data_IF_332843225755
#
_entry.id   IF_332843225755
#
_cell.length_a   1.000
_cell.length_b   1.000
_cell.length_c   1.000
_cell.angle_alpha   90.00
_cell.angle_beta   90.00
_cell.angle_gamma   90.00
#
_symmetry.space_group_name_H-M   'P 1'
#
loop_
_entity.id
_entity.type
_entity.pdbx_description
1 polymer ?
#
# COMPACT_ATOMS: atom_id res chain seq x y z
N UNK A 1 98.71 62.18 38.07
CA UNK A 1 97.21 62.87 37.13
C UNK A 1 96.90 62.07 35.93
N UNK A 2 97.09 61.93 34.99
CA UNK A 2 96.90 61.54 33.54
C UNK A 2 96.27 59.83 34.10
N UNK A 3 96.78 58.81 35.17
CA UNK A 3 96.16 57.77 35.10
C UNK A 3 94.69 57.39 35.51
N UNK A 4 94.55 58.53 36.32
CA UNK A 4 92.85 58.37 36.83
C UNK A 4 91.93 59.14 35.88
N UNK A 5 92.50 60.12 34.54
CA UNK A 5 91.77 60.32 33.67
C UNK A 5 91.61 59.33 32.38
N UNK A 6 92.15 58.41 32.58
CA UNK A 6 92.46 57.04 31.48
C UNK A 6 91.46 56.27 31.94
N UNK A 7 91.24 55.96 33.39
CA UNK A 7 90.69 55.22 34.07
C UNK A 7 89.16 55.71 34.21
N UNK A 8 88.70 56.80 34.18
CA UNK A 8 87.38 57.44 34.30
C UNK A 8 86.81 57.14 33.05
N UNK A 9 87.72 57.42 31.89
CA UNK A 9 87.48 57.24 30.36
C UNK A 9 87.39 56.13 29.89
N UNK A 10 88.02 55.10 30.62
CA UNK A 10 87.75 53.75 30.42
C UNK A 10 86.16 53.20 31.16
N UNK A 11 86.00 53.96 32.43
CA UNK A 11 84.74 52.86 32.87
C UNK A 11 83.40 53.96 31.93
N UNK A 12 83.79 55.35 31.63
CA UNK A 12 82.65 56.12 30.67
C UNK A 12 82.59 55.09 29.36
N UNK A 13 83.61 54.75 29.13
CA UNK A 13 83.35 54.51 27.72
C UNK A 13 82.84 52.61 27.97
N UNK A 14 83.38 51.76 29.08
CA UNK A 14 82.13 50.59 29.27
C UNK A 14 80.79 51.27 29.84
N UNK A 15 80.23 51.41 30.50
CA UNK A 15 78.89 52.22 30.58
C UNK A 15 78.37 52.71 29.36
N UNK A 16 78.87 53.66 28.47
CA UNK A 16 77.93 54.04 27.52
C UNK A 16 77.96 52.81 26.61
N UNK A 17 79.24 51.51 26.20
CA UNK A 17 78.78 50.45 25.60
C UNK A 17 77.75 49.57 26.23
N UNK A 18 77.89 49.42 27.25
CA UNK A 18 76.84 48.79 28.18
C UNK A 18 75.45 49.37 28.16
N UNK A 19 75.19 50.79 28.20
CA UNK A 19 73.96 50.96 27.90
C UNK A 19 73.48 51.38 26.82
N UNK A 20 74.15 50.80 25.58
CA UNK A 20 74.07 50.85 24.44
C UNK A 20 73.35 49.36 24.33
N UNK A 21 74.63 48.43 24.19
CA UNK A 21 73.79 47.11 24.09
C UNK A 21 72.54 46.72 25.17
N UNK A 22 72.47 47.80 25.95
CA UNK A 22 70.47 47.17 26.74
C UNK A 22 70.03 48.04 26.02
N UNK A 23 70.03 49.10 25.11
CA UNK A 23 69.66 49.94 24.26
C UNK A 23 69.18 49.53 22.93
N UNK A 24 70.09 48.61 22.53
CA UNK A 24 70.02 47.68 21.18
C UNK A 24 69.19 46.37 21.76
N UNK A 25 69.28 45.75 22.96
CA UNK A 25 68.30 44.70 23.39
C UNK A 25 66.82 44.69 23.49
N UNK A 26 66.53 45.66 24.21
CA UNK A 26 64.99 46.58 24.41
C UNK A 26 64.98 46.48 22.73
N UNK A 27 65.50 47.71 22.01
CA UNK A 27 64.94 47.83 20.08
C UNK A 27 64.45 46.74 20.08
N UNK A 28 65.46 45.39 19.55
CA UNK A 28 65.43 44.13 19.88
C UNK A 28 63.79 43.25 19.98
N UNK A 29 63.79 43.75 21.50
CA UNK A 29 62.57 43.00 22.18
C UNK A 29 61.36 43.47 21.36
N UNK A 30 61.47 45.14 21.46
CA UNK A 30 60.43 45.17 21.34
C UNK A 30 59.95 45.29 19.03
N UNK A 31 60.85 45.00 18.88
CA UNK A 31 60.67 44.76 17.06
C UNK A 31 60.27 42.90 16.85
N UNK A 32 60.69 42.04 17.93
CA UNK A 32 60.07 40.28 18.07
C UNK A 32 58.92 41.11 18.30
N UNK A 33 58.26 41.72 19.10
CA UNK A 33 56.99 41.82 19.97
C UNK A 33 55.98 42.15 18.65
N UNK A 34 56.85 43.32 18.12
CA UNK A 34 55.80 44.02 16.81
C UNK A 34 55.55 42.79 15.66
N UNK A 35 56.81 42.28 15.61
CA UNK A 35 56.38 41.34 14.12
C UNK A 35 55.41 39.76 14.72
N UNK A 36 55.52 39.41 15.88
CA UNK A 36 54.49 38.48 16.47
C UNK A 36 53.24 38.92 16.33
N UNK A 37 53.09 40.30 16.92
CA UNK A 37 51.82 41.13 16.68
C UNK A 37 51.22 41.31 15.11
N UNK A 38 52.11 41.88 14.16
CA UNK A 38 52.03 41.61 13.12
C UNK A 38 51.61 39.95 11.89
N UNK A 39 52.02 38.77 12.58
CA UNK A 39 51.88 37.77 12.35
C UNK A 39 50.83 37.24 12.82
N UNK A 40 50.18 37.33 13.96
CA UNK A 40 48.84 37.36 14.54
C UNK A 40 47.94 37.80 13.85
N UNK A 41 47.94 39.32 13.53
CA UNK A 41 47.13 40.04 12.76
C UNK A 41 46.98 39.56 11.51
N UNK A 42 48.00 38.93 10.63
CA UNK A 42 47.62 38.62 9.21
C UNK A 42 46.31 36.95 9.66
N UNK A 43 46.87 36.11 10.55
CA UNK A 43 46.62 34.97 11.16
C UNK A 43 44.89 35.51 11.32
N UNK A 44 44.42 36.38 12.09
CA UNK A 44 43.32 36.78 12.48
C UNK A 44 42.44 37.45 11.58
N UNK A 45 43.00 38.17 10.21
CA UNK A 45 42.58 38.66 8.81
C UNK A 45 42.13 37.53 8.42
N UNK A 46 42.95 36.34 7.83
CA UNK A 46 42.55 34.97 7.36
C UNK A 46 41.62 34.40 7.90
N UNK A 47 41.77 34.35 9.05
CA UNK A 47 40.52 33.87 9.76
C UNK A 47 39.24 34.41 9.61
N UNK A 48 39.10 35.44 9.82
CA UNK A 48 38.49 36.41 9.49
C UNK A 48 37.51 36.40 8.26
N UNK A 49 38.82 36.59 7.14
CA UNK A 49 37.88 36.55 5.89
C UNK A 49 37.07 34.95 5.85
N UNK A 50 37.68 33.62 5.91
CA UNK A 50 37.30 32.37 6.07
C UNK A 50 36.27 32.19 6.65
N UNK A 51 35.89 32.94 8.02
CA UNK A 51 34.57 32.97 8.56
C UNK A 51 33.12 33.87 7.68
N UNK A 52 33.57 35.25 6.93
CA UNK A 52 32.83 35.63 6.24
C UNK A 52 32.51 34.89 5.28
N UNK A 53 33.30 34.01 4.26
CA UNK A 53 33.17 33.12 3.11
C UNK A 53 31.79 32.10 4.02
N UNK A 54 32.54 31.53 5.06
CA UNK A 54 31.29 30.30 5.79
C UNK A 54 30.08 31.09 6.12
N UNK A 55 29.80 32.20 6.92
CA UNK A 55 28.47 32.89 6.64
C UNK A 55 27.71 32.69 5.62
N UNK A 56 28.43 33.87 4.35
CA UNK A 56 27.88 33.19 3.49
C UNK A 56 27.03 32.08 2.47
N UNK A 57 28.26 31.20 2.91
CA UNK A 57 27.48 29.84 2.22
C UNK A 57 26.72 29.09 2.83
N UNK A 58 26.15 29.62 4.29
CA UNK A 58 25.48 28.89 5.60
C UNK A 58 23.92 30.07 4.81
N UNK A 59 23.71 31.53 4.77
CA UNK A 59 23.11 32.24 4.33
C UNK A 59 22.50 31.32 2.95
N UNK A 60 23.09 31.62 1.83
CA UNK A 60 22.77 30.42 0.93
C UNK A 60 22.16 29.35 1.18
N UNK A 61 23.03 28.65 1.52
CA UNK A 61 22.17 27.33 2.44
C UNK A 61 20.65 27.69 2.78
N UNK A 62 20.30 28.69 4.05
CA UNK A 62 19.07 28.71 4.48
C UNK A 62 18.37 28.89 3.67
N UNK A 63 18.80 30.21 2.74
CA UNK A 63 17.55 30.54 1.76
C UNK A 63 17.06 29.31 0.86
N UNK A 64 17.95 28.45 0.19
CA UNK A 64 17.50 27.41 -0.25
C UNK A 64 16.64 26.35 0.60
N UNK A 65 16.73 26.05 1.73
CA UNK A 65 16.23 25.47 2.67
C UNK A 65 14.69 26.39 2.82
N UNK A 66 14.50 27.53 2.81
CA UNK A 66 13.40 28.35 2.78
C UNK A 66 12.74 28.39 2.05
N UNK A 67 12.99 27.94 0.51
CA UNK A 67 12.61 27.82 -0.60
C UNK A 67 12.20 26.29 -1.15
N UNK A 68 12.95 25.38 -0.49
CA UNK A 68 12.03 23.70 0.06
C UNK A 68 11.60 23.97 0.71
N UNK A 69 10.99 24.46 1.13
CA UNK A 69 10.01 24.08 2.83
C UNK A 69 8.76 24.58 1.79
N UNK A 70 8.88 26.14 1.71
CA UNK A 70 7.91 26.82 1.16
C UNK A 70 6.94 26.32 -0.32
N UNK A 71 7.82 25.18 -0.86
CA UNK A 71 7.29 24.30 -2.03
C UNK A 71 6.48 23.75 -1.18
N UNK A 72 7.39 22.49 -0.19
CA UNK A 72 6.89 21.62 0.57
C UNK A 72 5.71 22.15 1.07
N UNK A 73 5.58 23.25 1.65
CA UNK A 73 4.03 23.70 2.40
C UNK A 73 2.73 23.57 1.47
N UNK A 74 3.17 24.11 -0.19
CA UNK A 74 2.66 24.53 -1.46
C UNK A 74 1.86 22.82 -1.70
N UNK A 75 3.19 21.91 -2.15
CA UNK A 75 2.34 20.37 -2.31
C UNK A 75 1.60 20.29 -1.44
N UNK A 76 1.98 20.00 0.06
CA UNK A 76 1.18 19.37 1.11
C UNK A 76 -0.18 20.10 1.22
N UNK A 77 -0.81 21.53 0.93
CA UNK A 77 -2.19 22.01 0.81
C UNK A 77 -2.26 21.48 -0.78
N UNK A 78 -2.19 21.16 -1.47
CA UNK A 78 -2.74 20.37 -2.61
C UNK A 78 -3.12 19.43 -2.63
N UNK A 79 -1.85 18.43 -2.10
CA UNK A 79 -2.55 17.14 -1.66
C UNK A 79 -3.71 16.90 -0.95
N UNK A 80 -3.65 18.14 0.37
CA UNK A 80 -4.82 18.01 1.09
C UNK A 80 -6.20 17.99 0.41
N UNK A 81 -6.44 19.54 -0.09
CA UNK A 81 -7.12 19.18 -1.43
C UNK A 81 -7.79 18.72 -2.04
N UNK A 82 -7.04 17.91 -2.95
CA UNK A 82 -6.98 16.49 -3.53
C UNK A 82 -7.56 15.55 -2.80
N UNK A 83 -7.37 14.87 -1.29
CA UNK A 83 -7.57 14.24 -0.36
C UNK A 83 -9.14 14.20 -0.15
N UNK A 84 -9.43 15.61 0.09
CA UNK A 84 -10.54 16.07 0.07
C UNK A 84 -11.89 15.71 -0.57
N UNK A 85 -11.12 16.23 -1.72
CA UNK A 85 -12.11 15.90 -2.95
C UNK A 85 -12.10 14.44 -3.60
N UNK A 86 -11.21 13.80 -2.96
CA UNK A 86 -11.60 12.39 -3.39
C UNK A 86 -12.57 11.59 -2.02
N UNK A 87 -12.29 11.75 -1.28
CA UNK A 87 -13.65 11.70 -0.41
C UNK A 87 -15.00 12.20 -0.36
N UNK A 88 -14.87 13.38 -1.05
CA UNK A 88 -16.72 13.28 -1.77
C UNK A 88 -16.73 12.81 -2.56
N UNK A 89 -15.96 12.49 -3.59
CA UNK A 89 -16.25 11.16 -4.79
C UNK A 89 -16.59 10.02 -3.92
N UNK A 90 -15.91 9.51 -2.79
CA UNK A 90 -15.97 8.27 -2.02
C UNK A 90 -17.27 8.14 -2.03
N UNK A 91 -17.86 8.61 -1.29
CA UNK A 91 -19.01 9.04 -0.46
C UNK A 91 -20.47 9.27 -1.36
N UNK A 92 -19.89 9.65 -2.71
CA UNK A 92 -20.88 10.14 -3.66
C UNK A 92 -21.12 8.60 -4.20
N UNK A 93 -19.88 8.03 -4.71
CA UNK A 93 -19.70 6.68 -5.28
C UNK A 93 -21.03 5.22 -4.73
N UNK A 94 -20.49 5.55 -3.40
CA UNK A 94 -20.89 4.53 -2.04
C UNK A 94 -22.50 4.71 -2.01
N UNK A 95 -22.74 6.01 -2.02
CA UNK A 95 -24.35 6.00 -1.94
C UNK A 95 -24.88 5.65 -3.57
N UNK A 96 -24.40 6.25 -4.85
CA UNK A 96 -24.55 5.44 -6.08
C UNK A 96 -24.81 4.00 -6.14
N UNK A 97 -23.61 3.34 -5.77
CA UNK A 97 -23.52 1.82 -5.68
C UNK A 97 -24.48 1.17 -4.66
N UNK A 98 -25.52 1.83 -3.61
CA UNK A 98 -26.13 1.43 -2.79
C UNK A 98 -27.55 1.95 -3.32
N UNK A 99 -28.06 3.06 -3.92
CA UNK A 99 -28.83 2.76 -4.84
C UNK A 99 -29.03 2.20 -5.88
N UNK A 100 -28.00 1.51 -6.65
CA UNK A 100 -28.01 0.38 -7.84
C UNK A 100 -28.43 -1.30 -7.18
N UNK A 101 -27.59 -1.59 -5.63
CA UNK A 101 -28.28 -2.30 -5.11
C UNK A 101 -29.59 -2.59 -5.10
N UNK A 102 -29.94 -1.17 -4.48
CA UNK A 102 -31.59 -1.44 -3.71
C UNK A 102 -32.48 -1.87 -5.14
N UNK A 103 -31.97 -1.46 -6.59
CA UNK A 103 -32.82 -1.27 -7.56
C UNK A 103 -32.22 -2.34 -8.15
N UNK A 104 -31.65 -2.92 -8.08
CA UNK A 104 -31.12 -4.63 -8.37
C UNK A 104 -31.61 -5.28 -7.84
N UNK A 105 -31.63 -5.23 -6.66
CA UNK A 105 -32.43 -5.86 -5.05
C UNK A 105 -34.40 -6.12 -4.98
N UNK A 106 -34.64 -4.67 -5.67
CA UNK A 106 -36.36 -4.51 -5.91
C UNK A 106 -36.51 -5.11 -6.98
N UNK A 107 -35.91 -5.25 -8.35
CA UNK A 107 -36.20 -5.69 -9.64
C UNK A 107 -35.96 -7.57 -9.25
N UNK A 108 -35.19 -7.74 -8.66
CA UNK A 108 -34.74 -9.38 -8.01
C UNK A 108 -36.12 -9.82 -7.18
N UNK A 109 -36.60 -9.19 -6.76
CA UNK A 109 -37.27 -9.37 -5.34
C UNK A 109 -39.15 -9.51 -6.70
N UNK A 110 -39.32 -8.43 -7.48
CA UNK A 110 -40.14 -8.12 -8.59
C UNK A 110 -40.14 -9.63 -9.27
N UNK A 111 -39.29 -9.86 -9.46
CA UNK A 111 -39.13 -11.80 -10.75
C UNK A 111 -39.42 -12.55 -9.90
N UNK A 112 -38.72 -12.92 -8.56
CA UNK A 112 -39.61 -13.81 -7.70
C UNK A 112 -40.84 -13.54 -7.33
N UNK A 113 -41.54 -12.69 -7.17
CA UNK A 113 -43.14 -12.34 -6.84
C UNK A 113 -43.59 -12.10 -7.92
N UNK A 114 -43.53 -12.23 -9.08
CA UNK A 114 -43.96 -12.55 -10.66
C UNK A 114 -43.48 -14.46 -10.60
N UNK A 115 -42.88 -14.76 -10.13
CA UNK A 115 -42.64 -16.46 -10.23
C UNK A 115 -41.65 -16.51 -11.65
N UNK A 116 -40.90 -16.15 -11.85
CA UNK A 116 -40.58 -15.28 -12.68
C UNK A 116 -38.98 -16.03 -12.56
N UNK A 117 -38.30 -16.87 -13.28
CA UNK A 117 -36.92 -17.50 -13.04
C UNK A 117 -35.79 -17.54 -13.59
N UNK A 118 -35.04 -16.79 -14.06
CA UNK A 118 -33.48 -16.98 -15.26
C UNK A 118 -33.32 -17.99 -16.01
N UNK A 119 -33.35 -17.93 -17.06
CA UNK A 119 -33.48 -19.63 -17.78
C UNK A 119 -32.35 -19.27 -18.82
N UNK A 120 -30.86 -19.90 -19.17
CA UNK A 120 -29.93 -19.51 -20.20
C UNK A 120 -28.96 -18.51 -19.56
N UNK A 121 -27.59 -18.38 -20.54
CA UNK A 121 -26.40 -18.32 -19.83
C UNK A 121 -25.14 -19.08 -18.93
N UNK A 122 -24.79 -19.05 -19.27
CA UNK A 122 -23.52 -20.19 -18.58
C UNK A 122 -23.53 -19.36 -17.28
N UNK A 123 -24.62 -20.49 -16.68
CA UNK A 123 -24.63 -21.00 -14.84
C UNK A 123 -25.41 -22.25 -15.20
N UNK A 124 -24.30 -23.45 -15.73
CA UNK A 124 -24.07 -24.77 -15.05
C UNK A 124 -23.21 -24.52 -14.00
N UNK A 125 -23.65 -24.89 -13.11
CA UNK A 125 -22.98 -25.18 -11.98
C UNK A 125 -21.90 -25.64 -12.22
N UNK A 126 -20.22 -25.44 -12.51
CA UNK A 126 -19.02 -25.99 -11.78
C UNK A 126 -18.22 -24.85 -11.89
N UNK A 127 -17.70 -23.81 -10.98
CA UNK A 127 -17.23 -23.15 -10.66
C UNK A 127 -15.65 -23.74 -10.22
N UNK A 128 -15.35 -24.00 -11.18
CA UNK A 128 -13.94 -24.38 -11.62
C UNK A 128 -13.55 -24.46 -13.28
N UNK A 129 -12.64 -22.87 -13.69
CA UNK A 129 -11.03 -22.99 -13.77
C UNK A 129 -11.07 -21.87 -13.29
N UNK A 130 -9.50 -21.48 -12.94
CA UNK A 130 -9.16 -20.45 -12.93
C UNK A 130 -8.18 -20.41 -14.08
N UNK A 131 -8.39 -19.30 -15.09
CA UNK A 131 -7.29 -19.11 -16.58
C UNK A 131 -7.22 -17.79 -15.83
N UNK A 132 -6.12 -17.84 -14.92
CA UNK A 132 -5.00 -16.23 -15.21
C UNK A 132 -4.38 -16.28 -16.91
N UNK A 133 -4.19 -15.46 -17.19
CA UNK A 133 -3.57 -15.54 -18.21
C UNK A 133 -3.75 -13.69 -19.01
N UNK A 134 -2.14 -13.23 -18.63
CA UNK A 134 -2.07 -11.87 -19.25
C UNK A 134 -2.00 -12.07 -20.44
N UNK A 135 -2.62 -11.08 -21.09
CA UNK A 135 -2.13 -10.54 -22.39
C UNK A 135 -2.65 -9.13 -22.65
N UNK A 136 -1.79 -8.41 -22.67
CA UNK A 136 -1.64 -6.74 -22.94
C UNK A 136 -1.58 -6.91 -24.17
N UNK A 137 -2.50 -6.94 -25.05
CA UNK A 137 -2.54 -6.70 -26.84
C UNK A 137 -3.37 -6.17 -27.37
N UNK A 138 -3.48 -5.06 -28.19
CA UNK A 138 -4.99 -4.70 -28.81
C UNK A 138 -4.59 -5.42 -30.43
N UNK A 139 -6.13 -5.98 -30.09
CA UNK A 139 -6.89 -6.61 -31.21
C UNK A 139 -8.54 -7.25 -31.16
N UNK A 140 -9.07 -6.28 -32.30
CA UNK A 140 -10.79 -6.90 -32.07
C UNK A 140 -10.88 -8.12 -31.77
N UNK A 141 -11.00 -8.00 -30.81
CA UNK A 141 -12.44 -9.54 -30.14
C UNK A 141 -13.36 -9.54 -30.53
N UNK A 142 -13.61 -10.55 -31.07
CA UNK A 142 -14.81 -10.87 -32.10
C UNK A 142 -15.59 -11.53 -30.57
N UNK A 143 -16.90 -11.18 -30.25
CA UNK A 143 -18.01 -11.13 -29.36
C UNK A 143 -18.42 -12.77 -28.89
N UNK A 144 -17.30 -13.47 -28.08
CA UNK A 144 -17.78 -14.88 -27.69
C UNK A 144 -19.71 -14.55 -27.33
N UNK A 145 -20.41 -15.22 -28.28
CA UNK A 145 -21.70 -15.07 -28.24
C UNK A 145 -22.25 -15.61 -26.86
N UNK A 146 -22.73 -14.59 -25.93
CA UNK A 146 -23.08 -14.41 -24.47
C UNK A 146 -24.42 -15.35 -24.44
N UNK A 147 -24.41 -16.79 -24.82
CA UNK A 147 -26.27 -17.24 -24.16
C UNK A 147 -26.82 -16.24 -23.47
N UNK A 148 -27.83 -16.09 -24.83
CA UNK A 148 -29.08 -15.18 -23.84
C UNK A 148 -29.65 -15.60 -22.69
N UNK A 149 -29.77 -14.72 -21.91
CA UNK A 149 -30.64 -14.99 -20.56
C UNK A 149 -32.19 -14.91 -20.76
N UNK A 150 -32.87 -15.42 -20.36
CA UNK A 150 -34.20 -15.19 -20.80
C UNK A 150 -34.98 -15.48 -19.24
N UNK A 151 -36.18 -14.43 -19.19
CA UNK A 151 -37.16 -14.84 -18.00
C UNK A 151 -37.88 -15.90 -18.44
N UNK A 152 -38.26 -17.06 -17.89
CA UNK A 152 -39.68 -17.39 -18.43
C UNK A 152 -40.26 -17.68 -16.65
N UNK A 153 -41.24 -17.95 -16.44
CA UNK A 153 -42.64 -18.84 -15.72
C UNK A 153 -41.58 -20.15 -14.90
N UNK A 154 -41.54 -19.95 -13.67
CA UNK A 154 -41.01 -21.75 -12.81
C UNK A 154 -41.70 -22.94 -13.55
N UNK A 155 -42.53 -22.57 -14.07
CA UNK A 155 -42.65 -23.77 -14.83
C UNK A 155 -42.88 -24.35 -15.98
N UNK A 156 -42.46 -23.52 -16.76
CA UNK A 156 -41.82 -23.43 -18.09
C UNK A 156 -40.29 -24.11 -17.72
N UNK A 157 -39.74 -23.28 -16.88
CA UNK A 157 -38.39 -23.44 -16.86
C UNK A 157 -38.23 -25.58 -16.25
N UNK A 158 -38.80 -25.38 -14.91
CA UNK A 158 -38.99 -26.58 -14.85
C UNK A 158 -39.16 -27.77 -16.22
N UNK A 159 -40.29 -27.65 -16.93
CA UNK A 159 -40.63 -28.22 -18.27
C UNK A 159 -39.32 -28.53 -19.25
N UNK A 160 -38.30 -27.21 -18.80
CA UNK A 160 -37.37 -26.76 -20.09
C UNK A 160 -35.97 -27.98 -19.47
N UNK A 161 -35.51 -28.15 -18.36
CA UNK A 161 -34.96 -29.04 -17.77
C UNK A 161 -35.56 -30.69 -17.79
N UNK A 162 -36.82 -30.73 -18.03
CA UNK A 162 -36.77 -32.30 -18.50
C UNK A 162 -36.93 -32.37 -19.90
N UNK A 163 -36.46 -31.92 -20.84
CA UNK A 163 -35.77 -32.16 -22.29
C UNK A 163 -34.65 -32.03 -22.28
N UNK A 164 -33.91 -32.14 -20.84
CA UNK A 164 -32.53 -32.28 -21.22
C UNK A 164 -31.65 -31.11 -21.67
N UNK A 165 -30.49 -31.33 -21.73
CA UNK A 165 -29.64 -30.06 -21.66
C UNK A 165 -28.68 -29.52 -22.93
N UNK A 166 -28.56 -28.36 -22.96
CA UNK A 166 -28.28 -27.56 -24.21
C UNK A 166 -28.61 -26.23 -24.33
N UNK A 167 -28.52 -25.41 -24.97
CA UNK A 167 -28.88 -24.06 -25.04
C UNK A 167 -30.26 -23.63 -24.93
N UNK A 168 -30.66 -22.63 -24.61
CA UNK A 168 -32.47 -22.56 -24.49
C UNK A 168 -32.88 -22.72 -25.97
N UNK A 169 -32.48 -22.28 -27.16
CA UNK A 169 -32.70 -22.25 -28.01
C UNK A 169 -32.75 -23.99 -28.67
N UNK A 170 -31.73 -24.84 -28.38
CA UNK A 170 -32.30 -26.19 -28.29
C UNK A 170 -32.82 -26.87 -27.59
N UNK A 171 -33.06 -26.41 -26.21
CA UNK A 171 -34.19 -27.13 -25.94
C UNK A 171 -35.77 -26.82 -26.11
N UNK A 172 -35.98 -25.78 -26.37
CA UNK A 172 -37.05 -25.30 -27.34
C UNK A 172 -37.43 -26.06 -28.28
N UNK A 173 -36.74 -26.03 -29.38
CA UNK A 173 -36.75 -26.93 -30.34
C UNK A 173 -37.05 -28.66 -30.19
N UNK A 174 -36.46 -29.20 -29.25
CA UNK A 174 -36.81 -30.46 -28.94
C UNK A 174 -38.08 -30.43 -28.23
N UNK A 175 -38.77 -29.67 -27.33
CA UNK A 175 -39.81 -29.05 -27.05
C UNK A 175 -41.26 -29.35 -27.70
N UNK A 176 -40.89 -28.64 -29.03
CA UNK A 176 -41.76 -28.22 -29.95
C UNK A 176 -41.65 -29.64 -31.15
N UNK A 177 -40.33 -30.11 -30.97
CA UNK A 177 -40.49 -31.52 -31.88
C UNK A 177 -41.43 -32.52 -31.14
N UNK A 178 -41.25 -32.71 -29.75
CA UNK A 178 -41.66 -33.84 -28.78
C UNK A 178 -43.16 -33.45 -28.85
N UNK A 179 -43.65 -32.29 -29.10
CA UNK A 179 -44.72 -31.69 -29.22
C UNK A 179 -45.64 -32.37 -30.82
N UNK A 180 -44.79 -32.03 -31.59
CA UNK A 180 -45.33 -31.89 -32.49
C UNK A 180 -45.98 -33.98 -32.82
N UNK A 181 -44.45 -34.60 -32.69
CA UNK A 181 -44.47 -36.28 -32.54
C UNK A 181 -45.76 -36.45 -31.43
N UNK A 182 -46.00 -35.97 -30.26
CA UNK A 182 -47.20 -35.96 -29.71
C UNK A 182 -48.69 -35.82 -30.48
N UNK A 183 -48.75 -34.98 -31.14
CA UNK A 183 -49.81 -34.53 -31.58
C UNK A 183 -50.01 -35.40 -32.92
N UNK A 184 -48.99 -36.54 -33.49
CA UNK A 184 -49.18 -36.93 -34.69
C UNK A 184 -49.66 -38.26 -33.83
N UNK A 185 -48.35 -38.68 -32.76
CA UNK A 185 -49.19 -39.34 -32.33
C UNK A 185 -50.35 -39.52 -31.37
N UNK A 186 -51.43 -38.63 -31.08
CA UNK A 186 -52.40 -38.47 -31.12
C UNK A 186 -53.60 -38.51 -32.12
N UNK A 187 -53.02 -38.12 -33.02
CA UNK A 187 -53.83 -38.20 -34.42
C UNK A 187 -54.02 -39.93 -34.91
N UNK A 188 -52.96 -40.47 -35.04
CA UNK A 188 -52.84 -42.05 -34.83
C UNK A 188 -53.37 -42.51 -34.15
N UNK A 189 -53.67 -42.48 -32.85
CA UNK A 189 -54.01 -43.60 -31.93
C UNK A 189 -56.05 -42.90 -31.72
N UNK A 190 -56.19 -41.59 -32.29
CA UNK A 190 -57.65 -41.29 -31.95
C UNK A 190 -57.77 -42.13 -33.36
N UNK A 191 -57.72 -41.86 -34.99
CA UNK A 191 -57.93 -42.95 -36.12
C UNK A 191 -58.03 -44.45 -35.63
N UNK A 192 -56.86 -44.74 -34.42
CA UNK A 192 -56.63 -46.39 -34.05
C UNK A 192 -57.96 -46.23 -33.29
N UNK A 193 -58.00 -45.53 -32.41
CA UNK A 193 -59.16 -45.56 -31.29
C UNK A 193 -60.58 -45.32 -31.86
N UNK A 194 -60.55 -44.80 -33.42
CA UNK A 194 -61.74 -45.17 -34.08
C UNK A 194 -62.07 -46.10 -34.84
N UNK A 195 -60.88 -46.73 -35.02
CA UNK A 195 -60.47 -47.93 -35.40
C UNK A 195 -61.14 -49.31 -34.55
N UNK A 196 -60.95 -49.23 -33.35
CA UNK A 196 -61.13 -49.95 -32.28
C UNK A 196 -62.30 -49.72 -31.13
N UNK A 197 -62.85 -48.94 -31.18
CA UNK A 197 -64.28 -48.45 -31.09
C UNK A 197 -64.85 -49.35 -32.08
N UNK A 198 -64.40 -49.57 -33.61
CA UNK A 198 -64.88 -50.54 -34.19
C UNK A 198 -64.60 -51.97 -34.22
N UNK A 199 -63.45 -52.26 -33.18
CA UNK A 199 -63.23 -53.17 -33.28
C UNK A 199 -63.10 -53.93 -31.71
N UNK A 200 -63.05 -53.64 -30.67
CA UNK A 200 -62.67 -53.65 -29.18
C UNK A 200 -63.74 -54.71 -28.84
N UNK A 201 -62.90 -56.77 -28.85
CA UNK A 201 -62.60 -57.48 -28.07
C UNK A 201 -61.51 -57.68 -27.83
N UNK A 202 -61.16 -57.51 -26.69
CA UNK A 202 -59.77 -58.39 -25.92
C UNK A 202 -58.58 -57.92 -26.18
N UNK A 203 -57.88 -58.57 -25.29
CA UNK A 203 -56.24 -58.60 -24.46
C UNK A 203 -55.51 -57.53 -24.48
N UNK A 204 -54.66 -57.32 -23.32
CA UNK A 204 -54.25 -57.84 -21.71
C UNK A 204 -52.40 -58.11 -22.27
N UNK A 205 -51.64 -57.46 -21.59
CA UNK A 205 -50.58 -57.53 -21.28
C UNK A 205 -49.40 -58.77 -20.26
N UNK A 206 -48.65 -59.04 -21.03
CA UNK A 206 -47.73 -60.31 -20.52
C UNK A 206 -46.69 -59.71 -19.52
N UNK A 207 -46.28 -61.18 -18.79
CA UNK A 207 -45.65 -60.63 -17.33
C UNK A 207 -44.23 -60.51 -17.44
N UNK A 208 -43.76 -61.12 -18.78
CA UNK A 208 -42.20 -61.28 -19.25
C UNK A 208 -41.31 -59.46 -19.04
N UNK A 209 -42.11 -58.72 -19.49
CA UNK A 209 -41.30 -57.01 -19.84
C UNK A 209 -40.65 -56.81 -18.20
N UNK A 210 -41.53 -57.30 -17.25
CA UNK A 210 -41.41 -56.72 -15.76
C UNK A 210 -40.46 -57.05 -15.31
N UNK A 211 -39.74 -58.39 -15.50
CA UNK A 211 -38.98 -58.69 -14.87
C UNK A 211 -37.59 -57.70 -15.65
N UNK A 212 -37.49 -57.92 -16.91
CA UNK A 212 -36.27 -57.13 -17.65
C UNK A 212 -36.02 -55.49 -17.14
N UNK A 213 -37.15 -55.27 -16.75
CA UNK A 213 -37.44 -53.61 -16.40
C UNK A 213 -36.45 -53.82 -14.82
N UNK A 214 -36.81 -54.48 -14.25
CA UNK A 214 -36.44 -54.68 -12.78
C UNK A 214 -35.42 -55.08 -12.44
N UNK A 215 -34.67 -55.86 -13.59
CA UNK A 215 -33.05 -55.96 -13.62
C UNK A 215 -32.52 -54.75 -13.82
N UNK A 216 -32.74 -53.98 -14.70
CA UNK A 216 -32.32 -52.76 -15.45
C UNK A 216 -32.32 -51.39 -14.17
N UNK A 217 -33.80 -51.36 -13.50
CA UNK A 217 -33.79 -50.61 -12.41
C UNK A 217 -32.78 -50.92 -11.35
N UNK A 218 -32.47 -52.07 -10.78
CA UNK A 218 -31.60 -52.40 -9.87
C UNK A 218 -30.02 -52.61 -10.55
N UNK A 219 -29.66 -52.33 -11.85
CA UNK A 219 -28.18 -51.93 -11.65
C UNK A 219 -28.11 -50.19 -11.87
N UNK A 220 -29.17 -49.97 -12.39
CA UNK A 220 -28.87 -48.42 -12.24
C UNK A 220 -28.94 -47.87 -10.98
N UNK A 221 -29.45 -48.10 -9.88
CA UNK A 221 -29.51 -47.79 -8.22
C UNK A 221 -28.25 -48.39 -7.47
N UNK A 222 -27.42 -49.89 -8.67
CA UNK A 222 -26.04 -49.95 -7.99
C UNK A 222 -25.13 -48.44 -8.21
N UNK A 223 -25.19 -48.30 -9.53
CA UNK A 223 -24.52 -47.19 -10.31
C UNK A 223 -24.56 -45.63 -9.40
N UNK A 224 -25.61 -45.55 -8.99
CA UNK A 224 -25.89 -44.20 -8.34
C UNK A 224 -25.55 -44.23 -6.67
N UNK A 225 -25.41 -45.36 -6.22
CA UNK A 225 -25.02 -45.91 -5.10
C UNK A 225 -23.82 -45.61 -5.30
N UNK A 226 -23.12 -46.01 -6.03
CA UNK A 226 -21.43 -45.87 -6.22
C UNK A 226 -21.29 -44.42 -6.46
N UNK A 227 -21.66 -43.56 -7.18
CA UNK A 227 -22.11 -42.01 -7.32
C UNK A 227 -21.66 -41.57 -6.12
N UNK A 228 -22.70 -41.96 -5.33
CA UNK A 228 -23.21 -41.44 -4.27
C UNK A 228 -22.10 -41.52 -2.81
N UNK A 229 -21.64 -42.55 -3.04
CA UNK A 229 -20.41 -42.93 -1.64
C UNK A 229 -19.11 -42.16 -2.47
N UNK A 230 -18.85 -42.12 -3.54
CA UNK A 230 -17.59 -41.44 -3.90
C UNK A 230 -18.20 -39.60 -3.78
N UNK A 231 -18.97 -39.01 -3.74
CA UNK A 231 -19.51 -38.10 -3.39
C UNK A 231 -18.79 -37.83 -2.26
N UNK A 232 -19.43 -38.39 -1.47
CA UNK A 232 -19.84 -38.19 -0.03
C UNK A 232 -17.83 -38.74 0.51
N UNK A 233 -17.47 -39.13 -0.29
CA UNK A 233 -15.96 -39.07 0.48
C UNK A 233 -15.22 -38.20 -0.31
N UNK A 234 -15.60 -37.64 -1.54
CA UNK A 234 -14.89 -36.30 -1.81
C UNK A 234 -15.43 -34.72 -0.75
N UNK A 235 -16.50 -34.87 -0.49
CA UNK A 235 -17.24 -34.14 0.31
C UNK A 235 -16.23 -33.84 1.96
N UNK A 236 -15.96 -35.14 2.23
CA UNK A 236 -15.30 -35.33 3.57
C UNK A 236 -13.36 -34.69 3.41
N UNK A 237 -13.30 -35.04 2.22
CA UNK A 237 -11.93 -34.51 1.69
C UNK A 237 -11.45 -33.31 1.83
N UNK A 238 -12.72 -32.52 0.91
CA UNK A 238 -12.66 -30.99 1.05
C UNK A 238 -13.08 -30.25 2.24
N UNK A 239 -13.95 -30.70 3.35
CA UNK A 239 -14.16 -30.66 4.54
C UNK A 239 -12.93 -30.15 5.58
N UNK A 240 -11.95 -31.69 5.27
CA UNK A 240 -10.89 -31.39 5.41
C UNK A 240 -9.92 -30.39 5.82
N UNK A 241 -9.88 -30.11 3.96
CA UNK A 241 -8.90 -28.82 3.67
C UNK A 241 -9.50 -27.44 3.83
N UNK A 242 -11.15 -27.23 4.01
CA UNK A 242 -11.78 -26.28 4.52
C UNK A 242 -11.25 -25.67 6.38
N UNK A 243 -11.35 -26.96 6.88
CA UNK A 243 -10.99 -26.51 8.15
C UNK A 243 -9.29 -26.12 8.07
N UNK A 244 -8.53 -27.04 7.29
CA UNK A 244 -7.49 -26.67 7.47
C UNK A 244 -6.99 -25.32 7.10
N UNK A 245 -7.51 -24.97 5.81
CA UNK A 245 -7.63 -23.15 5.68
C UNK A 245 -8.28 -22.26 6.57
N UNK A 246 -9.24 -22.73 7.33
CA UNK A 246 -9.44 -21.55 8.25
C UNK A 246 -8.56 -21.43 9.20
N UNK A 247 -7.91 -22.39 9.62
CA UNK A 247 -6.81 -22.50 10.67
C UNK A 247 -6.10 -21.65 10.42
N UNK A 248 -5.51 -21.37 9.24
CA UNK A 248 -4.90 -20.97 8.37
C UNK A 248 -5.02 -19.34 8.39
N UNK A 249 -6.06 -19.17 7.84
CA UNK A 249 -6.56 -17.71 8.15
C UNK A 249 -6.75 -17.12 9.30
N UNK A 250 -7.16 -17.90 10.34
CA UNK A 250 -6.96 -17.32 11.53
C UNK A 250 -5.81 -17.46 12.30
N UNK A 251 -4.94 -17.65 12.11
CA UNK A 251 -3.25 -17.39 12.71
C UNK A 251 -2.61 -16.40 11.88
N UNK A 252 -3.15 -16.06 10.40
CA UNK A 252 -2.10 -14.86 9.39
C UNK A 252 -3.10 -13.98 10.08
N UNK A 253 -4.19 -14.14 10.05
CA UNK A 253 -5.44 -12.47 10.98
C UNK A 253 -4.67 -12.15 12.26
N UNK A 254 -4.23 -13.25 13.52
CA UNK A 254 -3.92 -13.24 14.53
C UNK A 254 -2.83 -12.02 14.53
N UNK A 255 -1.83 -12.90 13.20
CA UNK A 255 -0.23 -11.94 13.01
C UNK A 255 -0.33 -11.01 12.75
N UNK A 256 -1.26 -10.63 11.65
CA UNK A 256 -1.57 -9.23 11.13
C UNK A 256 -1.94 -8.41 12.36
N UNK A 257 -2.63 -8.62 13.30
CA UNK A 257 -3.07 -7.85 14.42
C UNK A 257 -1.94 -7.92 14.98
N UNK A 258 -1.05 -8.57 15.41
CA UNK A 258 -0.13 -8.48 16.41
C UNK A 258 1.04 -7.45 15.54
N UNK A 259 1.30 -7.84 14.52
CA UNK A 259 1.82 -6.83 13.97
C UNK A 259 1.44 -5.23 13.40
N UNK A 260 0.27 -5.17 13.68
CA UNK A 260 -0.57 -3.49 13.54
C UNK A 260 -0.16 -2.92 14.89
N UNK A 261 -0.26 -3.56 16.11
CA UNK A 261 -0.39 -3.41 16.95
C UNK A 261 1.12 -2.93 17.34
N UNK A 262 2.53 -3.83 16.93
CA UNK A 262 3.74 -3.04 17.04
C UNK A 262 4.10 -2.13 16.18
N UNK A 263 3.36 -1.73 14.90
CA UNK A 263 3.29 -0.63 14.18
C UNK A 263 3.23 0.72 14.81
N UNK A 264 2.15 0.74 15.67
CA UNK A 264 1.41 1.63 16.10
C UNK A 264 2.35 2.13 18.24
N UNK A 265 2.69 0.98 17.94
CA UNK A 265 3.77 1.30 19.05
C UNK A 265 4.69 1.91 19.08
N UNK A 266 5.49 1.66 17.84
CA UNK A 266 6.68 2.68 17.13
C UNK A 266 6.43 3.38 16.46
N UNK A 267 5.32 3.82 16.42
CA UNK A 267 5.20 5.22 15.98
C UNK A 267 4.68 6.58 16.96
N UNK A 268 4.70 5.30 18.23
CA UNK A 268 4.62 6.29 19.51
C UNK A 268 5.62 6.69 19.98
N UNK A 269 6.70 5.52 20.01
CA UNK A 269 8.06 6.06 20.36
C UNK A 269 8.68 6.95 19.11
N UNK A 270 8.44 6.53 18.11
CA UNK A 270 9.24 7.76 17.28
C UNK A 270 9.09 8.86 17.17
N UNK A 271 7.66 9.37 17.75
CA UNK A 271 6.69 10.25 18.03
C UNK A 271 7.78 11.05 19.39
N UNK A 272 7.79 10.36 20.16
CA UNK A 272 8.64 10.65 21.30
C UNK A 272 10.18 11.10 21.49
N UNK A 273 11.02 9.99 20.70
CA UNK A 273 12.22 10.07 20.33
C UNK A 273 12.47 11.71 19.72
N UNK A 274 11.89 11.77 18.88
CA UNK A 274 11.33 12.83 17.94
C UNK A 274 10.66 14.26 18.98
N UNK A 275 10.57 14.32 19.80
CA UNK A 275 10.27 14.97 20.48
C UNK A 275 11.27 15.88 21.66
N UNK A 276 12.19 13.91 22.31
CA UNK A 276 13.73 14.42 22.98
C UNK A 276 14.87 14.70 21.78
N UNK A 277 14.82 14.36 20.73
CA UNK A 277 15.66 14.69 20.04
C UNK A 277 15.88 16.47 20.22
N UNK A 278 14.71 17.19 19.74
CA UNK A 278 14.68 18.40 19.73
C UNK A 278 14.61 19.04 20.88
N UNK A 279 14.45 18.35 21.96
CA UNK A 279 14.91 18.93 23.62
C UNK A 279 15.95 19.17 23.71
N UNK A 280 16.57 17.60 23.29
CA UNK A 280 18.26 17.99 23.61
C UNK A 280 18.80 18.80 22.51
N UNK A 281 18.52 19.00 21.02
CA UNK A 281 19.30 19.88 20.61
C UNK A 281 19.27 21.22 21.05
N UNK A 282 17.52 22.11 21.68
CA UNK A 282 18.00 23.12 22.10
C UNK A 282 18.27 23.28 22.99
N UNK A 283 18.87 22.76 23.73
CA UNK A 283 19.82 22.64 25.43
C UNK A 283 21.26 22.36 24.68
N UNK A 284 21.58 21.83 23.69
CA UNK A 284 23.13 22.03 23.02
C UNK A 284 23.04 23.52 22.39
N UNK A 285 22.33 23.65 21.96
CA UNK A 285 22.06 25.58 21.58
C UNK A 285 22.16 26.81 22.48
N UNK A 286 21.46 26.43 23.73
CA UNK A 286 21.20 27.07 25.22
C UNK A 286 22.73 26.87 25.38
N UNK A 287 23.55 25.79 25.63
CA UNK A 287 24.93 25.31 26.20
C UNK A 287 26.05 26.38 25.14
N UNK A 288 25.90 26.19 24.15
CA UNK A 288 26.59 26.70 23.24
C UNK A 288 26.51 28.07 23.28
N UNK A 289 25.61 28.66 23.49
CA UNK A 289 25.49 30.30 23.18
C UNK A 289 25.97 30.57 24.80
N UNK A 290 25.60 29.98 25.85
CA UNK A 290 26.24 30.21 26.97
C UNK A 290 27.88 30.25 27.46
N UNK A 291 28.24 29.11 26.85
CA UNK A 291 29.64 28.56 26.73
C UNK A 291 30.17 29.80 25.67
N UNK A 292 30.34 30.36 24.58
CA UNK A 292 30.43 31.48 23.65
C UNK A 292 30.53 32.86 24.84
N UNK A 293 29.21 32.96 25.66
CA UNK A 293 29.63 34.34 26.75
C UNK A 293 30.86 34.01 27.37
N UNK A 294 30.54 32.63 27.90
CA UNK A 294 31.87 32.41 28.99
C UNK A 294 33.39 32.65 28.64
N UNK A 295 33.72 32.38 26.86
CA UNK A 295 34.56 32.20 26.54
C UNK A 295 34.75 33.77 25.80
N UNK A 296 33.85 34.74 26.18
CA UNK A 296 34.18 36.20 25.60
C UNK A 296 34.51 36.46 27.12
N UNK A 297 33.99 36.43 27.80
CA UNK A 297 34.41 37.03 29.48
C UNK A 297 35.83 36.56 30.12
N UNK A 298 36.19 35.02 29.36
CA UNK A 298 37.56 34.76 29.76
C UNK A 298 38.39 35.95 28.81
N UNK A 299 38.63 35.77 27.45
CA UNK A 299 39.41 36.21 27.14
C UNK A 299 39.57 37.92 27.34
N UNK A 300 38.54 38.71 27.35
CA UNK A 300 38.45 40.05 28.22
C UNK A 300 39.44 39.75 29.63
N UNK A 301 39.40 38.99 30.54
CA UNK A 301 39.88 38.60 31.55
C UNK A 301 41.65 38.50 31.36
N UNK A 302 41.86 37.50 30.24
CA UNK A 302 43.13 37.49 29.96
C UNK A 302 43.92 38.89 29.33
N UNK A 303 43.33 39.51 28.71
CA UNK A 303 43.51 40.88 28.24
C UNK A 303 43.79 41.74 29.45
N UNK A 304 42.92 42.15 29.87
CA UNK A 304 43.22 42.99 31.45
C UNK A 304 44.58 42.40 32.07
N UNK A 305 44.40 40.70 32.36
CA UNK A 305 45.45 40.26 33.48
C UNK A 305 46.59 40.45 32.55
N UNK A 306 46.77 40.51 31.03
CA UNK A 306 47.72 41.20 30.35
C UNK A 306 48.35 42.34 30.40
N UNK A 307 47.35 43.56 30.10
CA UNK A 307 47.42 44.59 30.39
C UNK A 307 47.91 45.20 31.85
N UNK A 308 47.89 44.97 32.79
CA UNK A 308 48.43 44.61 34.65
C UNK A 308 49.76 44.28 34.54
N UNK A 309 49.94 43.27 33.87
CA UNK A 309 51.49 42.61 33.71
C UNK A 309 52.50 43.45 32.94
N UNK A 310 52.13 44.42 32.33
CA UNK A 310 52.83 45.05 31.36
C UNK A 310 52.72 46.79 32.89
N UNK A 311 51.99 46.92 33.17
CA UNK A 311 51.93 48.34 34.28
C UNK A 311 52.87 48.11 35.18
N UNK A 312 53.51 46.61 35.11
CA UNK A 312 54.62 46.05 36.71
C UNK A 312 55.61 46.04 36.49
#
# INVERSE_FOLDING_TARGET
>A
MMSGIMFNLQKFRSFDDRAHVFSQSELREVEDKFRKAMVGNAQLDNEKAAAVYQVELYKDRYEELEEEHNQLQREQKEKCRQLEQMKRDYVRLQQDLAAALAALAERDRLIEEQGLVIVGGETSSSATESDEDDDKGGGEKKGKDKHKKALVSSDMAKLLDSVGHGSLDVRLKKLAAERNELQDELRHVKLELEEERAKSNRSGSNPADLEDIQREANKQLGDYKFKLQKAEQDVSTLQATVARLDGQVARYKSAAETSEKNEDELKVERRKLQRELRECQARCEELETSNNHLQKRLDKLKTAKSALLKDL
#
